data_IF_346412026736
#
_entry.id   IF_346412026736
#
_cell.length_a   1.000
_cell.length_b   1.000
_cell.length_c   1.000
_cell.angle_alpha   90.00
_cell.angle_beta   90.00
_cell.angle_gamma   90.00
#
_symmetry.space_group_name_H-M   'P 1'
#
loop_
_entity.id
_entity.type
_entity.pdbx_description
1 polymer ?
#
# COMPACT_ATOMS: atom_id res chain seq x y z
N UNK A 1 0.74 -10.77 -17.70
CA UNK A 1 -0.19 -11.55 -17.77
C UNK A 1 -1.05 -10.04 -17.37
N UNK A 2 -2.41 -9.67 -17.87
CA UNK A 2 -2.84 -8.52 -17.80
C UNK A 2 -4.09 -9.26 -17.52
N UNK A 3 -4.91 -8.61 -16.59
CA UNK A 3 -5.99 -8.94 -15.92
C UNK A 3 -7.37 -8.17 -16.15
N UNK A 4 -8.57 -8.72 -16.85
CA UNK A 4 -9.42 -7.32 -17.19
C UNK A 4 -10.69 -7.99 -16.29
N UNK A 5 -10.99 -6.94 -15.41
CA UNK A 5 -12.01 -7.28 -14.84
C UNK A 5 -13.52 -6.56 -15.03
N UNK A 6 -14.65 -6.51 -14.73
CA UNK A 6 -15.70 -6.20 -15.32
C UNK A 6 -15.99 -4.97 -15.12
N UNK A 7 -15.27 -4.54 -13.71
CA UNK A 7 -16.34 -3.61 -13.44
C UNK A 7 -14.66 -2.26 -13.05
N UNK A 8 -14.91 -1.18 -13.18
CA UNK A 8 -13.77 -0.30 -12.75
C UNK A 8 -14.07 0.02 -11.73
N UNK A 9 -13.08 -0.22 -10.44
CA UNK A 9 -12.80 -0.35 -9.41
C UNK A 9 -11.48 -0.47 -8.99
N UNK A 10 -10.84 0.90 -7.80
CA UNK A 10 -9.49 0.65 -7.65
C UNK A 10 -9.59 -0.79 -6.71
N UNK A 11 -10.14 -1.48 -5.81
CA UNK A 11 -10.26 -2.39 -5.42
C UNK A 11 -9.50 -3.78 -5.92
N UNK A 12 -9.91 -3.85 -7.19
CA UNK A 12 -9.98 -4.55 -7.76
C UNK A 12 -8.50 -4.98 -7.91
N UNK A 13 -7.35 -4.00 -7.28
CA UNK A 13 -5.77 -4.28 -7.12
C UNK A 13 -5.48 -5.65 -6.02
N UNK A 14 -6.70 -5.47 -5.26
CA UNK A 14 -6.23 -5.94 -4.19
C UNK A 14 -7.13 -7.61 -3.81
N UNK A 15 -8.00 -8.02 -5.38
CA UNK A 15 -8.61 -9.25 -5.56
C UNK A 15 -7.39 -10.27 -4.96
N UNK A 16 -7.92 -11.82 -4.49
CA UNK A 16 -7.02 -12.58 -4.21
C UNK A 16 -6.38 -12.88 -5.05
N UNK A 17 -5.50 -13.04 -6.54
CA UNK A 17 -5.24 -13.62 -7.47
C UNK A 17 -4.49 -14.76 -7.54
N UNK A 18 -5.28 -16.01 -7.81
CA UNK A 18 -4.22 -16.88 -8.03
C UNK A 18 -2.98 -16.88 -8.48
N UNK A 19 -2.91 -16.39 -9.48
CA UNK A 19 -1.89 -16.40 -10.25
C UNK A 19 -0.32 -15.50 -9.72
N UNK A 20 -0.59 -14.43 -8.31
CA UNK A 20 0.52 -14.02 -7.28
C UNK A 20 0.96 -15.30 -6.58
N UNK A 21 1.76 -16.32 -6.78
CA UNK A 21 2.27 -17.22 -6.16
C UNK A 21 3.27 -16.74 -4.66
N UNK A 22 3.78 -15.23 -5.27
CA UNK A 22 4.49 -14.93 -4.17
C UNK A 22 4.14 -14.47 -2.46
N UNK A 23 4.32 -14.29 -1.54
CA UNK A 23 4.41 -13.70 0.11
C UNK A 23 4.06 -12.49 -0.29
N UNK A 24 5.35 -11.96 -0.95
CA UNK A 24 5.41 -10.34 -1.28
C UNK A 24 4.79 -9.93 -2.32
N UNK A 25 3.63 -9.06 -2.04
CA UNK A 25 3.04 -8.30 -3.19
C UNK A 25 3.35 -7.01 -3.58
N UNK A 26 4.19 -6.33 -4.59
CA UNK A 26 4.64 -5.05 -4.48
C UNK A 26 3.14 -4.20 -5.45
N UNK A 27 2.64 -3.36 -4.94
CA UNK A 27 1.59 -2.73 -5.98
C UNK A 27 2.17 -1.02 -5.89
N UNK A 28 1.95 -0.75 -7.83
CA UNK A 28 2.76 0.48 -7.90
C UNK A 28 1.29 1.10 -8.75
N UNK A 29 1.53 2.09 -8.13
CA UNK A 29 0.18 2.95 -9.03
C UNK A 29 1.17 3.51 -10.69
N UNK A 30 0.44 4.11 -11.41
CA UNK A 30 0.60 3.86 -13.00
C UNK A 30 1.68 4.94 -13.36
N UNK A 31 1.54 6.52 -12.32
CA UNK A 31 2.34 7.12 -11.87
C UNK A 31 3.34 7.50 -11.14
N UNK A 32 3.30 6.60 -10.57
CA UNK A 32 4.73 6.59 -9.39
C UNK A 32 5.39 6.03 -10.10
N UNK A 33 7.05 6.29 -9.44
CA UNK A 33 8.18 6.18 -10.56
C UNK A 33 8.99 5.88 -9.27
N UNK A 34 9.61 4.28 -9.16
CA UNK A 34 10.12 4.02 -8.63
C UNK A 34 11.89 3.20 -9.23
N UNK A 35 12.79 3.54 -8.33
CA UNK A 35 14.25 3.15 -9.29
C UNK A 35 14.12 1.83 -8.80
N UNK A 36 15.14 1.36 -9.62
CA UNK A 36 15.33 -0.16 -9.25
C UNK A 36 16.09 -0.38 -7.58
N UNK A 37 17.12 0.77 -7.40
CA UNK A 37 17.50 0.42 -6.06
C UNK A 37 16.49 0.58 -4.87
N UNK A 38 15.52 1.48 -5.34
CA UNK A 38 14.63 1.64 -4.33
C UNK A 38 13.41 0.50 -4.44
N UNK A 39 13.27 -0.12 -5.37
CA UNK A 39 12.15 -1.36 -4.99
C UNK A 39 13.61 -2.63 -4.23
N UNK A 40 14.27 -2.36 -4.85
CA UNK A 40 14.99 -3.83 -4.28
C UNK A 40 15.61 -3.36 -2.52
N UNK A 41 15.56 -1.73 -1.63
CA UNK A 41 15.65 -1.49 -0.51
C UNK A 41 14.42 -1.91 0.15
N UNK A 42 13.46 -1.68 -0.59
CA UNK A 42 12.11 -1.68 0.02
C UNK A 42 11.78 -3.10 0.21
N UNK A 43 11.80 -4.10 -0.70
CA UNK A 43 11.65 -5.59 -0.27
C UNK A 43 12.60 -5.68 0.85
N UNK A 44 13.92 -5.84 0.98
CA UNK A 44 14.76 -5.96 1.84
C UNK A 44 14.15 -5.65 3.33
N UNK A 45 13.61 -4.60 3.83
CA UNK A 45 13.34 -3.91 4.43
C UNK A 45 12.06 -5.18 5.28
N UNK A 46 10.94 -5.25 3.90
CA UNK A 46 9.36 -5.66 4.02
C UNK A 46 10.13 -7.39 4.49
N UNK A 47 11.04 -8.03 3.63
CA UNK A 47 11.77 -9.08 4.54
C UNK A 47 11.96 -9.08 5.81
N UNK A 48 12.27 -8.01 6.57
CA UNK A 48 12.69 -8.30 8.20
C UNK A 48 11.35 -7.91 8.75
N UNK A 49 9.92 -7.31 8.05
CA UNK A 49 9.07 -6.99 8.58
C UNK A 49 7.54 -7.63 8.04
N UNK A 50 7.33 -8.66 7.91
CA UNK A 50 6.36 -9.20 6.61
C UNK A 50 4.90 -9.10 7.23
N UNK A 51 4.58 -8.63 8.35
CA UNK A 51 3.55 -8.42 8.72
C UNK A 51 3.22 -7.05 8.77
N UNK A 52 4.10 -6.21 8.17
CA UNK A 52 3.70 -4.96 8.25
C UNK A 52 3.89 -4.55 6.83
N UNK A 53 2.92 -3.12 6.06
CA UNK A 53 2.98 -2.71 5.01
C UNK A 53 4.20 -1.84 4.89
N UNK A 54 4.95 -2.18 4.10
CA UNK A 54 6.40 -1.13 3.94
C UNK A 54 6.16 -0.27 2.41
N UNK A 55 6.38 1.19 2.44
CA UNK A 55 6.11 1.73 1.76
C UNK A 55 6.80 2.95 1.91
N UNK A 56 6.61 3.98 0.20
CA UNK A 56 7.53 5.41 0.67
C UNK A 56 6.81 6.51 0.49
N UNK A 57 5.48 6.80 0.37
CA UNK A 57 4.22 7.57 0.42
C UNK A 57 3.78 7.58 2.06
N UNK A 58 4.13 7.92 2.62
CA UNK A 58 3.88 8.27 3.91
C UNK A 58 2.28 9.18 4.14
N UNK A 59 1.67 8.94 5.20
CA UNK A 59 0.53 10.37 5.42
C UNK A 59 0.18 9.99 6.43
N UNK A 60 -0.56 10.86 7.06
CA UNK A 60 -0.93 10.87 8.83
C UNK A 60 -2.29 10.75 8.94
N UNK A 61 -2.94 10.91 10.15
CA UNK A 61 -4.38 11.35 10.72
C UNK A 61 -4.25 12.27 11.66
N UNK A 62 -5.17 12.87 11.84
CA UNK A 62 -4.88 13.68 13.30
C UNK A 62 -6.86 14.00 13.90
N UNK A 63 -6.93 14.02 14.86
CA UNK A 63 -8.04 14.37 15.35
C UNK A 63 -8.34 15.31 15.58
N UNK A 64 -9.59 16.24 14.98
CA UNK A 64 -9.99 17.50 14.69
C UNK A 64 -10.92 17.64 15.92
N UNK A 65 -10.16 18.44 17.46
CA UNK A 65 -11.23 18.38 18.25
C UNK A 65 -12.48 20.03 18.03
N UNK A 66 -12.16 20.54 16.95
CA UNK A 66 -13.12 21.50 17.00
C UNK A 66 -14.41 21.08 15.21
N UNK A 67 -13.87 20.24 14.85
CA UNK A 67 -14.77 19.54 14.07
C UNK A 67 -15.13 18.39 14.12
N UNK A 68 -14.64 17.34 15.46
CA UNK A 68 -15.23 16.20 15.92
C UNK A 68 -15.01 15.62 14.70
N UNK A 69 -13.64 14.85 13.96
CA UNK A 69 -13.65 14.32 12.53
C UNK A 69 -11.76 13.98 12.94
N UNK A 70 -12.23 13.37 12.05
CA UNK A 70 -10.62 12.84 11.54
C UNK A 70 -10.30 13.73 10.17
N UNK A 71 -8.59 13.93 10.42
CA UNK A 71 -8.33 14.96 8.68
C UNK A 71 -7.33 14.08 8.94
N UNK A 72 -7.42 13.73 7.38
CA UNK A 72 -5.80 13.21 6.42
C UNK A 72 -5.30 14.53 6.21
N UNK A 73 -3.64 14.22 6.02
CA UNK A 73 -2.69 14.95 5.83
C UNK A 73 -1.79 14.00 5.16
N UNK A 74 -1.66 14.99 3.92
CA UNK A 74 -0.46 14.56 2.88
C UNK A 74 0.72 15.10 2.82
N UNK A 75 0.98 16.64 3.57
CA UNK A 75 2.46 17.05 3.98
C UNK A 75 2.94 16.06 4.73
N UNK A 76 4.57 16.65 4.20
CA UNK A 76 5.73 16.07 4.54
C UNK A 76 6.02 16.54 5.97
N UNK A 77 5.25 15.65 7.44
CA UNK A 77 5.11 15.55 8.83
C UNK A 77 6.64 14.52 8.81
N UNK A 78 6.88 14.73 10.23
CA UNK A 78 7.90 13.78 10.81
C UNK A 78 6.75 12.65 11.96
N UNK A 79 5.72 13.30 11.89
CA UNK A 79 4.27 11.95 12.11
C UNK A 79 3.55 11.32 10.94
N UNK A 80 4.15 9.98 11.29
CA UNK A 80 3.23 9.01 10.26
C UNK A 80 2.51 7.98 10.82
N UNK A 81 1.36 7.59 10.00
CA UNK A 81 0.21 6.88 10.72
C UNK A 81 -0.16 5.87 9.85
N UNK A 82 0.06 6.03 8.40
CA UNK A 82 -0.20 5.18 7.37
C UNK A 82 0.65 5.11 6.31
N UNK A 83 0.56 4.17 5.66
CA UNK A 83 1.61 3.87 3.84
C UNK A 83 0.53 3.70 2.96
N UNK A 84 0.53 4.58 2.09
CA UNK A 84 -0.43 4.22 0.47
C UNK A 84 0.58 3.05 0.18
N UNK A 85 -0.62 2.61 -0.24
CA UNK A 85 -0.29 0.89 -1.18
C UNK A 85 0.02 1.45 -2.57
N UNK A 86 0.00 2.50 -3.45
CA UNK A 86 0.28 3.41 -4.31
C UNK A 86 1.33 2.98 -5.04
N UNK A 87 2.50 2.71 -3.39
CA UNK A 87 4.10 2.60 -3.87
C UNK A 87 4.42 1.61 -2.36
N UNK A 88 4.13 0.31 -2.42
CA UNK A 88 4.24 -0.72 -1.41
C UNK A 88 4.11 -1.63 -1.49
N UNK A 89 4.77 -2.92 -0.23
CA UNK A 89 4.86 -3.99 0.11
C UNK A 89 4.67 -4.16 1.10
N UNK A 90 3.70 -5.45 0.93
CA UNK A 90 3.01 -6.19 1.60
C UNK A 90 2.58 -7.76 1.52
N UNK A 91 2.00 -8.40 2.66
CA UNK A 91 1.72 -9.69 2.73
C UNK A 91 0.13 -9.85 1.97
N UNK A 92 0.65 -10.93 0.81
CA UNK A 92 -0.21 -11.75 0.25
C UNK A 92 -1.89 -11.86 0.87
N UNK A 93 -1.78 -11.85 1.90
CA UNK A 93 -2.98 -12.41 2.81
C UNK A 93 -3.33 -10.81 3.59
N UNK A 94 -2.73 -9.44 3.29
CA UNK A 94 -3.74 -8.36 3.83
C UNK A 94 -4.27 -8.11 2.76
N UNK A 95 -4.14 -8.77 1.58
CA UNK A 95 -5.45 -8.42 0.46
C UNK A 95 -6.78 -8.98 0.92
N UNK A 96 -6.80 -9.93 1.74
CA UNK A 96 -7.90 -10.58 2.11
C UNK A 96 -8.72 -10.20 3.18
N UNK A 97 -8.07 -9.30 3.89
CA UNK A 97 -8.28 -8.53 4.89
C UNK A 97 -9.27 -7.46 4.72
N UNK A 98 -9.08 -6.56 3.24
CA UNK A 98 -9.31 -5.39 3.24
C UNK A 98 -11.11 -5.30 2.14
N UNK A 99 -11.11 -7.14 1.69
CA UNK A 99 -12.08 -7.28 1.07
C UNK A 99 -13.55 -7.89 1.81
N UNK A 100 -13.03 -7.91 3.39
CA UNK A 100 -14.36 -8.79 4.10
C UNK A 100 -15.39 -7.76 4.56
#
# INVERSE_FOLDING_TARGET
MVVRTEKNSLNNRFLPWDAVETEAVLSIDDDAHLRHDEIMFGFRVWREARDRIVGFPGRYHAWDVNHQSWLYNSNYSCELSMVLTGAAFFHKDSNRAEIS
#
